data_IF_020247889733
#
_entry.id   IF_020247889733
#
_cell.length_a   1.000
_cell.length_b   1.000
_cell.length_c   1.000
_cell.angle_alpha   90.00
_cell.angle_beta   90.00
_cell.angle_gamma   90.00
#
_symmetry.space_group_name_H-M   'P 1'
#
loop_
_entity.id
_entity.type
_entity.pdbx_description
1 polymer ?
#
# COMPACT_ATOMS: atom_id res chain seq x y z
N UNK A 1 3.02 1.93 -5.55
CA UNK A 1 2.87 0.30 -5.68
C UNK A 1 3.11 -0.48 -4.21
N UNK A 2 1.60 -1.03 -4.28
CA UNK A 2 2.19 -2.25 -2.83
C UNK A 2 1.95 -3.30 -3.48
N UNK A 3 3.36 -3.79 -3.55
CA UNK A 3 3.54 -5.52 -4.22
C UNK A 3 5.11 -6.33 -3.37
N UNK A 4 5.52 -7.19 -4.02
CA UNK A 4 6.42 -7.60 -3.19
C UNK A 4 7.43 -7.43 -4.02
N UNK A 5 8.81 -7.69 -3.59
CA UNK A 5 10.46 -7.26 -4.21
C UNK A 5 10.25 -6.76 -5.18
N UNK A 6 10.26 -7.48 -6.21
CA UNK A 6 10.17 -7.21 -7.51
C UNK A 6 9.31 -6.52 -8.43
N UNK A 7 8.40 -6.19 -7.76
CA UNK A 7 7.20 -5.19 -7.86
C UNK A 7 7.77 -3.87 -7.31
N UNK A 8 8.10 -3.67 -6.11
CA UNK A 8 9.17 -3.05 -5.46
C UNK A 8 10.34 -2.40 -6.36
N UNK A 9 10.82 -3.32 -6.66
CA UNK A 9 12.09 -2.83 -7.49
C UNK A 9 12.10 -2.43 -8.60
N UNK A 10 11.30 -2.82 -9.68
CA UNK A 10 10.26 -1.91 -10.95
C UNK A 10 9.89 -0.68 -10.33
N UNK A 11 8.71 -0.33 -9.76
CA UNK A 11 8.87 1.02 -9.18
C UNK A 11 9.49 1.88 -8.69
N UNK A 12 10.37 1.38 -8.33
CA UNK A 12 11.85 1.96 -7.53
C UNK A 12 12.55 2.48 -8.95
N UNK A 13 12.89 1.77 -9.76
CA UNK A 13 13.70 1.94 -11.10
C UNK A 13 12.88 3.20 -12.08
N UNK A 14 11.18 3.21 -11.78
CA UNK A 14 10.71 4.28 -12.00
C UNK A 14 10.23 5.25 -11.37
N UNK A 15 10.95 5.35 -10.44
CA UNK A 15 10.95 6.61 -9.46
C UNK A 15 9.57 6.71 -8.87
N UNK A 16 8.62 5.40 -8.49
CA UNK A 16 7.28 5.41 -8.31
C UNK A 16 7.42 5.03 -6.62
N UNK A 17 7.05 6.01 -5.94
CA UNK A 17 6.76 5.99 -4.46
C UNK A 17 6.58 3.83 -4.54
N UNK A 18 7.10 2.86 -3.12
CA UNK A 18 6.71 1.48 -3.05
C UNK A 18 6.57 1.41 -1.79
N UNK A 19 5.69 0.50 -1.20
CA UNK A 19 5.38 -0.05 0.24
C UNK A 19 5.77 -1.09 -0.33
N UNK A 20 6.37 -2.07 1.18
CA UNK A 20 6.13 -3.74 1.00
C UNK A 20 5.02 -4.16 2.14
N UNK A 21 4.49 -5.49 1.70
CA UNK A 21 3.59 -6.04 2.55
C UNK A 21 4.06 -5.89 4.44
N UNK A 22 5.39 -6.27 4.87
CA UNK A 22 5.44 -5.61 5.89
C UNK A 22 5.52 -4.11 6.49
N UNK A 23 5.66 -3.05 5.86
CA UNK A 23 5.42 -1.58 5.62
C UNK A 23 4.05 -1.38 6.04
N UNK A 24 3.29 -2.07 5.27
CA UNK A 24 1.71 -1.85 4.99
C UNK A 24 0.96 -2.69 6.53
N UNK A 25 2.13 -4.02 6.90
CA UNK A 25 1.50 -4.49 8.34
C UNK A 25 2.03 -3.39 9.28
N UNK A 26 2.67 -2.90 9.22
CA UNK A 26 3.20 -1.49 10.64
C UNK A 26 2.00 -0.32 10.47
N UNK A 27 1.73 -0.14 9.27
CA UNK A 27 0.30 1.00 8.86
C UNK A 27 -0.62 0.70 9.48
N UNK A 28 -1.02 -1.02 9.51
CA UNK A 28 -2.22 -1.23 9.69
C UNK A 28 -2.59 -1.01 11.69
N UNK A 29 -1.67 -0.64 12.47
CA UNK A 29 -2.01 -0.08 13.61
C UNK A 29 -2.52 1.58 13.74
N UNK A 30 -2.35 2.29 12.88
CA UNK A 30 -2.36 3.79 13.04
C UNK A 30 -3.21 4.07 12.11
N UNK A 31 -4.24 4.10 12.54
CA UNK A 31 -5.85 4.54 11.43
C UNK A 31 -5.22 6.47 10.83
N UNK A 32 -4.61 7.05 11.81
CA UNK A 32 -4.34 8.74 11.02
C UNK A 32 -3.60 8.51 9.93
N UNK A 33 -2.62 7.42 10.14
CA UNK A 33 -1.33 7.18 8.91
C UNK A 33 -1.95 6.36 7.87
N UNK A 34 -2.32 5.82 8.21
CA UNK A 34 -3.47 5.26 6.75
C UNK A 34 -4.57 6.05 6.11
N UNK A 35 -5.26 7.25 7.10
CA UNK A 35 -6.07 8.35 6.33
C UNK A 35 -5.16 9.30 5.53
N UNK A 36 -3.73 9.30 5.88
CA UNK A 36 -2.84 10.25 5.18
C UNK A 36 -2.28 9.43 4.13
N UNK A 37 -2.14 8.59 4.02
CA UNK A 37 -1.91 7.61 2.76
C UNK A 37 -3.00 7.79 1.94
N UNK A 38 -4.19 7.55 2.47
CA UNK A 38 -5.25 7.46 1.74
C UNK A 38 -5.57 8.63 0.69
N UNK A 39 -5.10 9.83 1.45
CA UNK A 39 -5.42 11.38 0.99
C UNK A 39 -3.84 11.96 0.19
N UNK A 40 -2.86 11.39 0.35
CA UNK A 40 -1.84 11.65 -1.03
C UNK A 40 -1.63 10.77 -2.17
N UNK A 41 -2.63 9.57 -2.25
CA UNK A 41 -2.05 8.67 -3.66
C UNK A 41 -3.97 8.94 -3.63
N UNK A 42 -4.58 9.51 -5.33
CA UNK A 42 -5.89 8.79 -6.04
C UNK A 42 -5.94 7.35 -6.10
N UNK A 43 -4.84 6.59 -6.31
CA UNK A 43 -4.92 5.21 -6.45
C UNK A 43 -3.89 4.40 -5.93
N UNK A 44 -3.86 3.44 -6.16
CA UNK A 44 -2.84 2.18 -5.55
C UNK A 44 -2.47 1.09 -6.40
N UNK A 45 -1.84 0.93 -7.13
CA UNK A 45 -1.35 0.14 -7.74
C UNK A 45 -0.68 -0.91 -6.87
N UNK A 46 -1.51 -2.25 -6.63
CA UNK A 46 -1.13 -3.43 -6.37
C UNK A 46 -0.65 -4.88 -6.48
N UNK A 47 0.11 -5.47 -6.63
CA UNK A 47 0.29 -6.97 -6.86
C UNK A 47 -0.81 -8.16 -6.64
N UNK A 48 -1.29 -8.71 -7.25
CA UNK A 48 -2.08 -9.62 -7.48
C UNK A 48 -2.83 -10.85 -5.89
N UNK A 49 -1.88 -10.99 -5.60
CA UNK A 49 -1.16 -11.52 -4.30
C UNK A 49 -1.69 -10.66 -2.90
N UNK A 50 -1.76 -9.56 -2.99
CA UNK A 50 -1.72 -8.25 -2.22
C UNK A 50 -3.07 -8.04 -2.10
N UNK A 51 -3.28 -8.01 -3.44
CA UNK A 51 -4.93 -7.27 -3.57
C UNK A 51 -6.20 -7.59 -2.81
N UNK A 52 -6.05 -8.46 -2.44
CA UNK A 52 -7.04 -9.47 -1.40
C UNK A 52 -6.76 -9.38 0.26
N UNK A 53 -5.40 -8.78 0.37
CA UNK A 53 -5.34 -8.78 1.55
C UNK A 53 -5.00 -7.32 1.92
N UNK A 54 -5.01 -6.47 1.36
CA UNK A 54 -5.21 -4.62 1.49
C UNK A 54 -6.58 -4.27 2.21
N UNK A 55 -7.84 -4.77 1.87
CA UNK A 55 -9.03 -4.46 2.30
C UNK A 55 -8.89 -4.98 3.74
N UNK A 56 -8.15 -5.96 4.32
CA UNK A 56 -8.59 -6.68 5.63
C UNK A 56 -7.07 -5.90 6.48
N UNK A 57 -6.08 -5.39 5.56
CA UNK A 57 -4.90 -4.99 6.29
C UNK A 57 -5.37 -3.48 6.72
N UNK A 58 -5.91 -2.93 5.84
CA UNK A 58 -6.08 -1.44 5.65
C UNK A 58 -6.92 -0.62 6.04
N UNK A 59 -7.92 -1.48 6.10
CA UNK A 59 -9.50 -1.44 6.82
C UNK A 59 -10.02 -0.97 5.60
N UNK A 60 -11.18 0.21 6.01
CA UNK A 60 -12.55 0.99 5.33
C UNK A 60 -11.65 2.03 5.39
N UNK A 61 -10.20 2.29 5.42
CA UNK A 61 -9.71 3.53 5.80
C UNK A 61 -9.08 3.78 4.63
N UNK A 62 -9.20 3.43 3.65
CA UNK A 62 -8.77 3.31 2.20
C UNK A 62 -9.63 3.44 1.27
N UNK A 63 -11.04 2.91 1.62
CA UNK A 63 -12.36 2.99 1.09
C UNK A 63 -13.32 4.08 1.03
N UNK A 64 -13.38 5.80 0.90
CA UNK A 64 -14.23 6.21 0.94
C UNK A 64 -14.79 6.27 -0.58
#
# INVERSE_FOLDING_TARGET
VLGDQHDIDRAKHHGVDAMSVDDLKKLNKNKKLIKKLARKYDAFLASESLIKQIPRLLGPGLSK
#
